data_IF_516186548679
#
_entry.id   IF_516186548679
#
_cell.length_a   1.000
_cell.length_b   1.000
_cell.length_c   1.000
_cell.angle_alpha   90.00
_cell.angle_beta   90.00
_cell.angle_gamma   90.00
#
_symmetry.space_group_name_H-M   'P 1'
#
loop_
_entity.id
_entity.type
_entity.pdbx_description
1 polymer ?
#
# COMPACT_ATOMS: atom_id res chain seq x y z
N UNK A 1 -22.44 5.25 -24.33
CA UNK A 1 -21.73 5.51 -24.29
C UNK A 1 -21.61 7.48 -23.97
N UNK A 2 -21.10 8.15 -23.41
CA UNK A 2 -21.20 9.83 -23.06
C UNK A 2 -20.73 10.91 -24.25
N UNK A 3 -20.97 10.60 -25.43
CA UNK A 3 -20.24 11.24 -26.79
C UNK A 3 -18.91 11.92 -26.59
N UNK A 4 -18.02 11.47 -25.91
CA UNK A 4 -16.75 12.07 -25.33
C UNK A 4 -15.78 11.40 -27.10
N UNK A 5 -15.43 12.00 -27.56
CA UNK A 5 -14.42 11.47 -29.18
C UNK A 5 -12.72 11.30 -28.29
N UNK A 6 -12.44 10.43 -28.66
CA UNK A 6 -11.15 9.38 -28.43
C UNK A 6 -9.86 10.15 -28.36
N UNK A 7 -9.97 11.10 -29.50
CA UNK A 7 -9.15 12.56 -29.22
C UNK A 7 -8.95 13.28 -28.11
N UNK A 8 -10.08 13.54 -27.32
CA UNK A 8 -10.52 13.99 -26.37
C UNK A 8 -9.81 13.25 -24.86
N UNK A 9 -10.24 12.09 -25.35
CA UNK A 9 -9.74 11.23 -24.26
C UNK A 9 -8.48 11.37 -24.01
N UNK A 10 -7.76 10.42 -25.35
CA UNK A 10 -6.57 10.33 -25.54
C UNK A 10 -5.27 11.81 -25.27
N UNK A 11 -5.88 12.68 -25.39
CA UNK A 11 -5.09 14.29 -24.56
C UNK A 11 -5.45 14.09 -23.50
N UNK A 12 -6.43 13.82 -22.76
CA UNK A 12 -6.93 14.09 -21.65
C UNK A 12 -6.16 12.74 -20.38
N UNK A 13 -5.50 12.12 -21.00
CA UNK A 13 -4.88 10.89 -20.44
C UNK A 13 -3.58 11.42 -20.39
N UNK A 14 -3.05 11.63 -21.40
CA UNK A 14 -1.56 12.36 -21.66
C UNK A 14 -1.39 13.23 -20.94
N UNK A 15 -2.31 14.41 -20.21
CA UNK A 15 -2.35 15.52 -19.24
C UNK A 15 -2.07 15.02 -17.49
N UNK A 16 -2.69 13.81 -17.54
CA UNK A 16 -2.67 13.20 -16.12
C UNK A 16 -1.71 13.14 -15.25
N UNK A 17 -2.32 14.07 -13.88
CA UNK A 17 -0.76 14.08 -12.85
C UNK A 17 -1.31 13.73 -11.92
N UNK A 18 -1.81 12.15 -12.30
CA UNK A 18 -2.04 11.65 -10.99
C UNK A 18 -2.82 12.05 -10.02
N UNK A 19 -3.77 11.41 -9.10
CA UNK A 19 -4.56 12.15 -7.77
C UNK A 19 -3.69 11.89 -6.30
N UNK A 20 -3.65 12.74 -5.58
CA UNK A 20 -3.10 13.25 -4.47
C UNK A 20 -2.50 12.06 -3.57
N UNK A 21 -1.74 12.17 -3.49
CA UNK A 21 -1.31 10.57 -2.38
C UNK A 21 -1.51 9.07 -3.42
N UNK A 22 -1.05 9.36 -4.34
CA UNK A 22 -0.66 8.44 -5.47
C UNK A 22 0.71 7.92 -5.57
N UNK A 23 1.66 7.17 -5.04
CA UNK A 23 3.08 7.15 -5.62
C UNK A 23 3.62 8.54 -5.42
N UNK A 24 3.06 9.67 -4.48
CA UNK A 24 3.49 10.81 -4.40
C UNK A 24 4.91 10.86 -3.88
N UNK A 25 5.77 11.28 -4.11
CA UNK A 25 6.82 11.44 -4.02
C UNK A 25 7.40 12.44 -3.21
N UNK A 26 7.92 12.45 -2.06
CA UNK A 26 7.15 14.09 -0.66
C UNK A 26 8.79 14.49 -0.71
N UNK A 27 9.83 13.67 -0.98
CA UNK A 27 11.20 14.34 -0.35
C UNK A 27 12.13 12.57 -0.95
N UNK A 28 13.05 13.27 -1.58
CA UNK A 28 14.46 12.61 -1.42
C UNK A 28 15.74 13.18 -0.22
N UNK A 29 16.23 12.05 0.47
CA UNK A 29 17.17 12.08 1.66
C UNK A 29 18.39 11.10 1.78
N UNK A 30 19.07 11.89 1.41
CA UNK A 30 20.65 10.77 1.23
C UNK A 30 20.13 9.99 0.42
N UNK A 31 19.93 9.94 -0.86
CA UNK A 31 19.23 8.98 -1.81
C UNK A 31 18.42 7.94 -1.52
N UNK A 32 17.67 8.03 -0.17
CA UNK A 32 16.51 7.01 0.08
C UNK A 32 15.05 8.42 -0.86
N UNK A 33 14.26 7.95 -1.15
CA UNK A 33 13.01 8.37 -1.75
C UNK A 33 11.62 7.93 -0.72
N UNK A 34 11.15 9.00 -0.69
CA UNK A 34 10.16 9.08 0.45
C UNK A 34 8.51 9.03 -0.34
N UNK A 35 7.73 8.02 -0.39
CA UNK A 35 6.40 8.05 -1.19
C UNK A 35 5.91 7.77 -0.36
N UNK A 36 4.17 8.70 -0.31
CA UNK A 36 2.96 8.71 0.23
C UNK A 36 1.94 7.64 -1.02
N UNK A 37 1.13 6.91 -0.38
CA UNK A 37 0.22 5.75 -0.98
C UNK A 37 -0.78 5.83 0.19
N UNK A 38 -2.00 6.76 -0.73
CA UNK A 38 -3.53 6.02 0.21
C UNK A 38 -3.86 4.63 0.51
N UNK A 39 -3.11 3.50 -0.39
CA UNK A 39 -3.29 2.17 -0.78
C UNK A 39 -3.62 1.45 0.81
N UNK A 40 -4.76 0.91 1.06
CA UNK A 40 -4.88 0.50 2.24
C UNK A 40 -5.97 -1.07 1.93
N UNK A 41 -6.02 -0.79 1.05
CA UNK A 41 -7.02 -2.78 0.61
C UNK A 41 -5.80 -3.29 -0.15
N UNK A 42 -5.80 -4.94 0.32
CA UNK A 42 -4.27 -5.65 0.12
C UNK A 42 -4.33 -5.82 -1.77
N UNK A 43 -5.08 -6.10 -2.56
CA UNK A 43 -5.27 -5.36 -3.97
C UNK A 43 -4.37 -4.46 -4.17
N UNK A 44 -4.47 -3.25 -3.76
CA UNK A 44 -4.26 -1.82 -4.03
C UNK A 44 -2.61 -1.61 -3.69
N UNK A 45 -2.34 -2.27 -2.43
CA UNK A 45 -0.92 -2.41 -1.50
C UNK A 45 -0.11 -3.17 -2.68
N UNK A 46 -0.77 -4.47 -3.30
CA UNK A 46 0.10 -5.35 -4.35
C UNK A 46 0.22 -4.63 -5.50
N UNK A 47 -0.66 -3.60 -5.91
CA UNK A 47 -0.83 -2.79 -7.07
C UNK A 47 0.82 -1.73 -7.14
N UNK A 48 0.74 -1.13 -5.74
CA UNK A 48 1.66 -0.13 -4.80
C UNK A 48 2.94 -0.51 -5.21
N UNK A 49 3.29 -2.15 -4.94
CA UNK A 49 4.76 -2.13 -4.23
C UNK A 49 5.32 -2.75 -5.83
N UNK A 50 4.46 -3.29 -6.48
CA UNK A 50 4.16 -3.99 -7.98
C UNK A 50 4.85 -2.91 -9.02
N UNK A 51 4.36 -1.85 -8.76
CA UNK A 51 4.76 -0.30 -10.00
C UNK A 51 5.76 0.28 -9.38
N UNK A 52 6.02 0.04 -7.90
CA UNK A 52 7.66 0.35 -7.17
C UNK A 52 8.73 -0.28 -7.63
N UNK A 53 8.33 -1.78 -7.06
CA UNK A 53 9.17 -2.49 -7.90
C UNK A 53 10.13 -2.18 -9.60
N UNK A 54 9.12 -1.87 -10.41
CA UNK A 54 9.08 -1.53 -12.17
C UNK A 54 9.78 -0.19 -12.02
N UNK A 55 9.29 0.70 -11.33
CA UNK A 55 9.95 2.09 -11.38
C UNK A 55 11.52 2.04 -10.44
N UNK A 56 11.76 0.97 -10.20
CA UNK A 56 13.14 1.52 -9.05
C UNK A 56 13.60 0.04 -9.13
N UNK A 57 14.07 -0.28 -10.35
CA UNK A 57 14.50 -1.89 -10.31
C UNK A 57 15.82 -1.92 -9.28
N UNK A 58 15.81 -2.82 -8.84
CA UNK A 58 17.20 -3.36 -7.60
C UNK A 58 17.32 -2.39 -6.38
N UNK A 59 16.28 -1.59 -6.06
CA UNK A 59 15.97 -0.35 -5.08
C UNK A 59 15.18 -1.67 -3.91
N UNK A 60 15.97 -1.16 -2.49
CA UNK A 60 15.20 -1.81 -1.46
C UNK A 60 13.53 -1.10 -1.45
N UNK A 61 12.86 -1.80 -1.09
CA UNK A 61 11.43 -0.98 -0.91
C UNK A 61 10.88 -1.48 0.63
N UNK A 62 11.13 -0.44 1.58
CA UNK A 62 10.68 -0.50 2.29
C UNK A 62 8.90 -0.22 3.25
N UNK A 63 8.39 -0.91 2.84
CA UNK A 63 6.34 -0.47 3.34
C UNK A 63 5.84 -0.17 4.53
N UNK A 64 5.80 0.84 4.86
CA UNK A 64 5.39 1.31 6.56
C UNK A 64 3.66 1.55 6.27
N UNK A 65 3.09 0.95 7.03
CA UNK A 65 1.37 1.12 7.16
C UNK A 65 0.95 1.34 8.24
N UNK A 66 -0.11 2.57 8.56
CA UNK A 66 -0.56 2.78 9.61
C UNK A 66 -2.03 2.31 9.83
N UNK A 67 -2.06 1.13 10.39
CA UNK A 67 -3.60 0.88 10.29
C UNK A 67 -4.70 1.52 10.63
N UNK A 68 -5.33 2.36 9.51
CA UNK A 68 -6.42 3.68 10.24
C UNK A 68 -7.68 3.62 9.40
N UNK A 69 -7.87 3.15 8.30
CA UNK A 69 -9.43 2.33 7.74
C UNK A 69 -10.07 1.24 8.63
N UNK A 70 -11.86 1.42 8.62
CA UNK A 70 -12.22 0.74 8.76
C UNK A 70 -12.17 -1.22 8.64
N UNK A 71 -11.56 -0.94 7.87
CA UNK A 71 -11.36 -2.82 6.76
C UNK A 71 -10.14 -3.06 7.36
N UNK A 72 -9.16 -1.90 7.64
CA UNK A 72 -7.36 -2.21 7.92
C UNK A 72 -7.14 -2.77 9.28
N UNK A 73 -8.47 -1.80 10.20
CA UNK A 73 -7.97 -2.12 11.56
C UNK A 73 -8.87 -3.58 12.02
N UNK A 74 -9.36 -4.07 11.23
CA UNK A 74 -10.22 -5.40 11.24
C UNK A 74 -8.78 -7.03 10.68
N UNK A 75 -9.25 -7.90 11.76
CA UNK A 75 -8.55 -9.06 10.88
C UNK A 75 -9.33 -9.73 9.55
N UNK A 76 -10.40 -9.35 8.90
CA UNK A 76 -11.06 -10.11 7.44
C UNK A 76 -10.54 -9.47 6.89
N UNK A 77 -9.22 -9.14 6.35
CA UNK A 77 -8.31 -9.81 5.13
C UNK A 77 -7.15 -9.13 5.67
N UNK A 78 -6.75 -9.92 7.22
CA UNK A 78 -5.43 -10.02 6.99
C UNK A 78 -4.74 -11.00 6.08
N UNK A 79 -4.78 -12.20 6.08
CA UNK A 79 -4.29 -12.63 5.26
C UNK A 79 -3.83 -12.04 3.96
N UNK A 80 -4.80 -11.29 3.49
CA UNK A 80 -4.19 -10.97 1.95
C UNK A 80 -3.22 -9.81 2.41
N UNK A 81 -3.52 -8.84 3.40
CA UNK A 81 -2.82 -8.13 3.25
C UNK A 81 -1.52 -9.04 3.87
N UNK A 82 -1.11 -9.59 4.60
CA UNK A 82 0.20 -10.10 4.63
C UNK A 82 1.09 -10.45 3.33
N UNK A 83 -0.18 -11.35 2.06
CA UNK A 83 0.62 -11.44 1.38
C UNK A 83 0.91 -10.16 0.35
N UNK A 84 0.40 -9.52 0.64
CA UNK A 84 0.69 -8.06 -0.46
C UNK A 84 1.54 -7.44 0.62
N UNK A 85 2.11 -7.27 1.83
CA UNK A 85 3.20 -6.23 2.64
C UNK A 85 4.25 -7.49 1.98
N UNK A 86 4.20 -8.52 2.14
CA UNK A 86 5.86 -9.56 2.03
C UNK A 86 6.39 -9.66 0.45
N UNK A 87 5.72 -8.68 -0.71
CA UNK A 87 6.47 -8.45 -2.16
C UNK A 87 7.04 -7.19 -1.74
N UNK A 88 6.96 -6.51 -0.08
CA UNK A 88 8.44 -5.31 0.17
C UNK A 88 9.75 -6.25 0.74
N UNK A 89 10.26 -5.54 0.66
CA UNK A 89 12.12 -5.99 0.82
C UNK A 89 12.07 -5.70 2.73
N UNK A 90 11.30 -5.32 3.31
CA UNK A 90 10.88 -4.35 4.80
C UNK A 90 9.39 -4.12 5.05
N UNK A 91 8.79 -4.70 5.94
CA UNK A 91 7.86 -4.44 6.27
C UNK A 91 7.63 -3.70 7.90
N UNK A 92 7.07 -2.37 7.93
CA UNK A 92 6.94 -1.92 9.40
C UNK A 92 5.40 -1.39 9.07
N UNK A 93 4.76 -1.97 10.46
CA UNK A 93 3.14 -1.61 10.47
C UNK A 93 2.87 -0.92 11.78
N UNK A 94 2.36 0.11 12.14
CA UNK A 94 2.43 0.59 12.83
C UNK A 94 1.48 0.31 13.80
N UNK A 95 0.88 0.38 15.38
CA UNK A 95 -0.25 0.26 16.10
C UNK A 95 -1.88 0.68 15.53
N UNK A 96 -2.39 -0.47 15.37
CA UNK A 96 -3.81 -0.18 14.96
C UNK A 96 -4.59 1.07 15.86
N UNK A 97 -5.20 2.00 14.50
CA UNK A 97 -5.38 3.35 15.09
C UNK A 97 -6.59 3.31 16.01
N UNK A 98 -7.17 4.08 16.98
CA UNK A 98 -8.38 3.75 18.01
C UNK A 98 -8.82 2.18 18.25
N UNK A 99 -7.52 1.33 18.60
CA UNK A 99 -8.08 -0.18 18.38
C UNK A 99 -8.98 -0.25 19.82
N UNK A 100 -9.52 0.43 20.24
CA UNK A 100 -10.25 0.10 21.76
C UNK A 100 -11.68 0.28 21.37
N UNK A 101 -11.83 1.09 19.79
CA UNK A 101 -13.23 1.34 19.24
C UNK A 101 -13.47 0.12 18.01
N UNK A 102 -12.51 -1.10 18.78
CA UNK A 102 -12.31 -2.50 17.65
C UNK A 102 -12.67 -3.62 18.62
N UNK A 103 -13.62 -4.69 18.15
CA UNK A 103 -13.81 -5.57 19.36
C UNK A 103 -12.31 -6.38 19.26
N UNK A 104 -11.92 -6.93 20.35
CA UNK A 104 -10.47 -7.64 20.07
C UNK A 104 -10.57 -8.75 19.29
N UNK A 105 -12.09 -9.64 19.35
CA UNK A 105 -12.12 -10.51 18.15
C UNK A 105 -12.06 -10.78 16.76
N UNK A 106 -12.17 -8.84 16.12
CA UNK A 106 -12.12 -8.47 14.57
C UNK A 106 -10.95 -7.71 14.73
N UNK A 107 -9.91 -7.26 15.55
CA UNK A 107 -9.07 -6.64 15.33
C UNK A 107 -8.25 -7.12 14.72
N UNK A 108 -7.25 -6.08 14.05
CA UNK A 108 -5.84 -6.58 12.84
C UNK A 108 -5.36 -7.52 14.55
N UNK A 109 -4.62 -8.77 14.17
CA UNK A 109 -3.63 -8.77 14.98
C UNK A 109 -2.64 -9.01 14.17
N UNK A 110 -1.25 -7.64 15.12
CA UNK A 110 -0.25 -7.39 14.58
C UNK A 110 0.98 -8.71 14.89
N UNK A 111 0.77 -9.53 15.48
CA UNK A 111 1.37 -10.41 15.88
C UNK A 111 1.18 -11.22 14.86
N UNK A 112 0.06 -12.05 14.57
CA UNK A 112 -0.13 -13.10 13.74
C UNK A 112 0.39 -12.23 12.35
N UNK A 113 0.26 -11.23 12.08
CA UNK A 113 0.53 -10.29 10.39
C UNK A 113 1.67 -10.50 10.50
N UNK A 114 2.22 -10.27 11.32
CA UNK A 114 4.28 -10.20 11.33
C UNK A 114 4.67 -11.88 11.34
N UNK A 115 4.05 -12.43 11.66
CA UNK A 115 4.62 -13.52 11.35
C UNK A 115 4.11 -14.36 10.26
N UNK A 116 2.95 -14.42 9.82
CA UNK A 116 2.27 -14.35 7.83
C UNK A 116 3.35 -13.67 7.04
N UNK A 117 3.43 -12.38 7.23
CA UNK A 117 4.48 -11.63 6.59
C UNK A 117 5.50 -12.53 5.93
N UNK A 118 6.49 -12.68 7.36
CA UNK A 118 7.64 -13.48 7.63
C UNK A 118 7.75 -14.95 6.60
N UNK A 119 6.50 -15.51 6.84
CA UNK A 119 6.29 -16.85 6.06
C UNK A 119 6.29 -16.91 4.59
N UNK A 120 5.39 -15.55 4.20
CA UNK A 120 5.70 -15.46 3.06
C UNK A 120 6.58 -14.27 2.40
N UNK A 121 7.42 -13.83 2.97
CA UNK A 121 8.96 -13.25 2.45
C UNK A 121 9.67 -13.90 1.95
N UNK A 122 10.43 -12.75 0.71
CA UNK A 122 11.51 -13.56 -0.12
C UNK A 122 12.90 -13.38 0.60
N UNK A 123 13.72 -14.09 1.17
CA UNK A 123 14.60 -14.25 1.45
C UNK A 123 15.64 -14.14 0.15
#
# INVERSE_FOLDING_TARGET
GCGISKDKISTALKTFKSVKRRLEVRAEVNGITIIDDFAHHPTAIAGTLAALRSRYPGARIWAILEPRSNTLRRNVLQNDLAKSLAMADEVVVADVFKSDAIPEAERLDLGSLAAQIQRHGRH
#
